data_IF_495112962497
#
_entry.id   IF_495112962497
#
_cell.length_a   1.000
_cell.length_b   1.000
_cell.length_c   1.000
_cell.angle_alpha   90.00
_cell.angle_beta   90.00
_cell.angle_gamma   90.00
#
_symmetry.space_group_name_H-M   'P 1'
#
loop_
_entity.id
_entity.type
_entity.pdbx_description
1 polymer ?
#
# COMPACT_ATOMS: atom_id res chain seq x y z
N UNK A 1 28.53 -2.09 5.77
CA UNK A 1 27.45 -2.49 6.43
C UNK A 1 26.24 -1.83 5.40
N UNK A 2 26.39 -0.48 5.53
CA UNK A 2 25.38 0.06 4.86
C UNK A 2 24.80 -0.10 3.80
N UNK A 3 24.95 -0.23 2.77
CA UNK A 3 24.93 -0.57 1.81
C UNK A 3 23.92 -2.02 1.60
N UNK A 4 23.87 -2.78 2.22
CA UNK A 4 23.19 -3.94 2.40
C UNK A 4 21.31 -3.83 2.84
N UNK A 5 21.92 -3.49 4.06
CA UNK A 5 20.27 -2.52 4.56
C UNK A 5 19.87 -1.77 4.15
N UNK A 6 20.50 -0.99 2.85
CA UNK A 6 19.63 -0.04 1.91
C UNK A 6 18.94 -1.30 0.85
N UNK A 7 19.90 -1.94 0.38
CA UNK A 7 19.39 -2.81 -0.59
C UNK A 7 17.85 -3.57 -0.05
N UNK A 8 17.84 -4.28 1.10
CA UNK A 8 17.22 -4.56 1.57
C UNK A 8 15.98 -3.85 2.17
N UNK A 9 15.97 -2.76 2.49
CA UNK A 9 14.92 -1.89 2.37
C UNK A 9 14.39 -1.48 1.21
N UNK A 10 15.33 -1.37 -0.03
CA UNK A 10 14.27 -0.87 -1.48
C UNK A 10 13.79 -2.21 -1.25
N UNK A 11 13.89 -3.46 -1.27
CA UNK A 11 13.28 -4.79 -1.56
C UNK A 11 11.65 -4.68 -0.71
N UNK A 12 11.78 -4.30 0.46
CA UNK A 12 11.00 -4.12 1.75
C UNK A 12 9.35 -2.83 0.71
N UNK A 13 10.02 -2.12 0.39
CA UNK A 13 9.53 -1.05 -0.25
C UNK A 13 8.57 -1.46 -1.94
N UNK A 14 10.01 -2.01 -2.58
CA UNK A 14 8.91 -3.16 -3.72
C UNK A 14 8.19 -3.61 -2.71
N UNK A 15 7.89 -4.90 -2.41
CA UNK A 15 6.96 -5.34 -1.46
C UNK A 15 5.83 -4.86 -1.11
N UNK A 16 5.98 -3.66 -1.04
CA UNK A 16 4.90 -2.58 -0.39
C UNK A 16 4.36 -1.84 -2.00
N UNK A 17 5.32 -1.84 -2.61
CA UNK A 17 4.53 -1.34 -3.56
C UNK A 17 3.22 -1.79 -4.45
N UNK A 18 3.73 -3.46 -4.60
CA UNK A 18 3.21 -4.13 -5.38
C UNK A 18 1.82 -4.39 -4.55
N UNK A 19 1.82 -4.56 -2.99
CA UNK A 19 0.71 -4.76 -2.37
C UNK A 19 -0.03 -3.35 -2.34
N UNK A 20 0.42 -2.16 -2.48
CA UNK A 20 -0.59 -1.35 -2.32
C UNK A 20 -1.27 -0.75 -3.74
N UNK A 21 -0.28 -1.33 -4.80
CA UNK A 21 -0.94 -0.71 -6.17
C UNK A 21 -2.07 -2.08 -6.43
N UNK A 22 -2.17 -3.31 -6.36
CA UNK A 22 -2.74 -3.99 -6.23
C UNK A 22 -4.06 -3.83 -5.24
N UNK A 23 -3.88 -3.27 -4.09
CA UNK A 23 -4.87 -2.46 -3.00
C UNK A 23 -5.86 -1.32 -3.71
N UNK A 24 -5.00 -0.37 -4.39
CA UNK A 24 -5.53 0.48 -5.08
C UNK A 24 -6.70 0.39 -6.28
N UNK A 25 -6.12 -0.54 -7.08
CA UNK A 25 -6.94 -0.96 -8.38
C UNK A 25 -8.21 -1.62 -7.81
N UNK A 26 -8.30 -2.43 -6.50
CA UNK A 26 -9.28 -3.23 -5.99
C UNK A 26 -10.63 -1.91 -5.21
N UNK A 27 -9.79 -0.62 -4.77
CA UNK A 27 -10.29 0.07 -3.70
C UNK A 27 -11.47 1.00 -4.91
N UNK A 28 -10.56 1.34 -6.19
CA UNK A 28 -10.78 2.35 -7.14
C UNK A 28 -12.47 1.31 -8.09
N UNK A 29 -12.14 0.00 -8.08
CA UNK A 29 -13.23 -1.04 -8.83
C UNK A 29 -14.32 -1.11 -8.02
N UNK A 30 -14.20 -1.17 -6.36
CA UNK A 30 -15.27 -0.79 -5.06
C UNK A 30 -15.96 0.06 -5.20
N UNK A 31 -15.08 1.38 -5.41
CA UNK A 31 -15.62 2.82 -5.71
C UNK A 31 -16.44 3.10 -7.18
N UNK A 32 -16.11 2.80 -7.98
CA UNK A 32 -17.33 2.15 -9.16
C UNK A 32 -18.15 1.31 -9.41
N UNK A 33 -18.03 0.35 -8.44
CA UNK A 33 -19.31 -0.38 -8.86
C UNK A 33 -20.13 -0.08 -7.25
N UNK A 34 -20.26 1.06 -6.05
CA UNK A 34 -20.94 0.99 -5.33
C UNK A 34 -21.89 2.47 -5.67
N UNK A 35 -23.16 2.02 -5.14
CA UNK A 35 -23.82 2.93 -4.99
C UNK A 35 -24.60 3.74 -4.13
N UNK A 36 -24.18 3.26 -2.75
CA UNK A 36 -24.33 4.20 -1.60
C UNK A 36 -23.23 5.39 -1.71
N UNK A 37 -23.68 6.41 -2.05
CA UNK A 37 -22.25 7.69 -1.67
C UNK A 37 -21.89 8.16 -0.82
N UNK A 38 -21.71 7.34 0.86
CA UNK A 38 -21.22 7.44 1.88
C UNK A 38 -19.91 6.43 1.53
N UNK A 39 -19.69 5.42 0.73
CA UNK A 39 -19.36 4.19 0.61
C UNK A 39 -18.63 4.19 -0.39
N UNK A 40 -18.77 5.12 -1.51
CA UNK A 40 -18.15 5.24 -2.98
C UNK A 40 -17.13 6.09 -2.47
N UNK A 41 -17.41 7.38 -1.83
CA UNK A 41 -16.72 8.62 -1.56
C UNK A 41 -15.53 7.82 -0.20
N UNK A 42 -15.85 6.81 0.76
CA UNK A 42 -14.43 6.28 1.43
C UNK A 42 -13.92 5.68 0.70
N UNK A 43 -14.41 4.58 -0.27
CA UNK A 43 -13.53 3.83 -1.46
C UNK A 43 -12.42 4.68 -2.25
N UNK A 44 -12.94 5.69 -2.24
CA UNK A 44 -11.80 6.39 -3.43
C UNK A 44 -11.04 7.22 -2.71
N UNK A 45 -11.42 8.28 -1.36
CA UNK A 45 -10.55 8.13 -0.20
C UNK A 45 -9.50 6.77 -0.24
N UNK A 46 -9.97 5.95 0.34
CA UNK A 46 -8.75 5.03 0.66
C UNK A 46 -7.73 4.71 -1.05
N UNK A 47 -8.64 4.62 -1.79
CA UNK A 47 -8.08 4.54 -3.20
C UNK A 47 -6.98 5.61 -3.84
N UNK A 48 -6.98 7.15 -2.88
CA UNK A 48 -6.14 8.27 -3.41
C UNK A 48 -5.14 7.92 -2.02
N UNK A 49 -5.34 7.62 -0.87
CA UNK A 49 -4.33 7.67 0.26
C UNK A 49 -3.00 6.37 -0.57
N UNK A 50 -3.66 5.46 -1.14
CA UNK A 50 -2.81 4.30 -1.75
C UNK A 50 -1.80 4.89 -2.87
N UNK A 51 -2.41 5.26 -3.77
CA UNK A 51 -1.47 6.55 -5.01
C UNK A 51 -0.48 7.61 -4.15
N UNK A 52 -0.99 8.12 -3.17
CA UNK A 52 -0.27 8.86 -2.26
C UNK A 52 1.17 8.42 -1.84
N UNK A 53 0.98 6.98 -0.99
CA UNK A 53 2.18 6.69 -0.31
C UNK A 53 2.49 5.33 -1.54
N UNK A 54 1.98 5.43 -2.76
CA UNK A 54 3.25 4.47 -3.70
C UNK A 54 4.24 5.46 -4.33
N UNK A 55 3.75 7.17 -4.91
CA UNK A 55 4.79 8.19 -4.64
C UNK A 55 5.56 8.06 -4.15
N UNK A 56 5.59 8.39 -2.29
CA UNK A 56 6.11 8.59 -0.88
C UNK A 56 6.88 7.42 -1.27
N UNK A 57 6.89 5.92 -1.87
CA UNK A 57 7.40 4.75 -1.81
C UNK A 57 8.54 5.18 -3.00
N UNK A 58 7.96 5.31 -4.39
CA UNK A 58 8.96 5.45 -5.68
C UNK A 58 10.05 6.51 -5.04
N UNK A 59 9.73 7.98 -4.39
CA UNK A 59 10.52 9.12 -3.94
C UNK A 59 11.57 8.11 -2.91
N UNK A 60 11.12 7.20 -2.10
CA UNK A 60 12.14 6.73 -0.87
C UNK A 60 13.01 5.61 -2.10
N UNK A 61 12.58 4.71 -3.08
CA UNK A 61 13.32 3.70 -3.70
C UNK A 61 14.09 5.00 -4.31
N UNK A 62 14.21 6.08 -5.06
CA UNK A 62 15.42 6.69 -6.03
C UNK A 62 16.02 7.67 -4.42
N UNK A 63 15.68 7.84 -3.82
CA UNK A 63 16.66 8.49 -2.89
C UNK A 63 17.97 7.61 -1.74
N UNK A 64 17.12 5.90 -1.83
CA UNK A 64 17.97 5.24 -1.55
C UNK A 64 19.45 4.77 -2.37
N UNK A 65 18.30 4.66 -3.85
CA UNK A 65 19.27 4.49 -4.76
C UNK A 65 20.22 5.36 -5.11
N UNK A 66 20.32 6.94 -5.10
CA UNK A 66 21.46 7.75 -5.19
C UNK A 66 22.31 7.77 -3.74
N UNK A 67 21.35 7.40 -2.61
CA UNK A 67 22.61 7.01 -1.75
C UNK A 67 23.80 6.10 -2.24
N UNK A 68 23.27 4.94 -2.78
CA UNK A 68 24.50 3.97 -2.95
C UNK A 68 24.79 4.23 -3.86
N UNK A 69 24.48 4.79 -5.01
CA UNK A 69 24.97 5.01 -6.12
C UNK A 69 24.58 6.60 -6.97
N UNK A 70 25.40 7.67 -6.07
CA UNK A 70 25.27 9.17 -6.60
C UNK A 70 25.50 9.46 -8.03
N UNK A 71 26.28 8.97 -8.92
CA UNK A 71 25.74 8.42 -10.20
C UNK A 71 25.18 8.10 -10.72
N UNK A 72 24.34 7.51 -11.75
CA UNK A 72 23.56 6.37 -12.26
C UNK A 72 24.53 5.02 -12.62
N UNK A 73 25.13 4.38 -11.72
CA UNK A 73 26.21 3.39 -12.55
C UNK A 73 25.19 2.28 -12.36
N UNK A 74 25.17 1.62 -13.54
CA UNK A 74 23.98 0.14 -13.90
C UNK A 74 24.96 -0.38 -13.00
N UNK A 75 26.35 -0.77 -12.66
CA UNK A 75 26.69 -1.76 -12.18
C UNK A 75 26.50 -2.08 -10.88
N UNK A 76 26.06 -0.75 -9.75
CA UNK A 76 25.87 -0.07 -8.76
C UNK A 76 24.34 -0.99 -8.42
N UNK A 77 23.49 -0.47 -9.39
CA UNK A 77 22.21 -0.74 -9.21
C UNK A 77 21.47 -2.14 -9.94
N UNK A 78 22.84 -2.85 -10.62
CA UNK A 78 22.12 -4.47 -11.34
C UNK A 78 21.10 -5.01 -10.09
N UNK A 79 21.46 -5.27 -8.96
CA UNK A 79 20.75 -5.76 -7.54
C UNK A 79 19.05 -5.04 -7.95
N UNK A 80 18.85 -4.29 -8.29
CA UNK A 80 17.57 -3.34 -8.25
C UNK A 80 16.82 -3.97 -9.32
N UNK A 81 16.00 -5.38 -9.25
CA UNK A 81 14.73 -5.27 -10.24
C UNK A 81 13.56 -4.91 -9.53
N UNK A 82 12.64 -3.73 -10.96
CA UNK A 82 11.46 -3.33 -10.42
C UNK A 82 10.54 -4.94 -10.44
N UNK A 83 9.94 -4.85 -9.22
CA UNK A 83 9.06 -5.97 -9.43
C UNK A 83 7.54 -6.00 -10.29
N UNK A 84 7.31 -6.43 -11.37
CA UNK A 84 6.16 -6.58 -12.36
C UNK A 84 4.88 -7.09 -11.14
N UNK A 85 3.79 -5.98 -11.37
CA UNK A 85 2.62 -6.41 -10.50
C UNK A 85 1.51 -6.70 -11.60
N UNK A 86 1.57 -7.88 -11.80
CA UNK A 86 0.58 -8.25 -12.49
C UNK A 86 -1.08 -8.43 -12.10
N UNK A 87 -1.75 -7.67 -12.64
CA UNK A 87 -3.45 -7.80 -12.36
C UNK A 87 -3.73 -9.13 -13.38
N UNK A 88 -3.55 -9.88 -13.06
CA UNK A 88 -4.50 -10.88 -14.18
C UNK A 88 -5.87 -10.76 -14.18
N UNK A 89 -6.44 -11.34 -15.19
CA UNK A 89 -7.73 -11.60 -15.59
C UNK A 89 -8.51 -12.13 -14.74
N UNK A 90 -8.01 -13.13 -13.90
CA UNK A 90 -8.20 -14.40 -12.83
C UNK A 90 -8.16 -13.57 -11.43
N UNK A 91 -7.39 -12.54 -11.28
CA UNK A 91 -7.10 -11.97 -9.51
C UNK A 91 -8.21 -10.79 -9.97
N UNK A 92 -9.05 -10.79 -10.80
CA UNK A 92 -9.55 -9.61 -11.27
C UNK A 92 -11.06 -10.28 -11.25
N UNK A 93 -11.21 -11.18 -12.07
CA UNK A 93 -12.85 -11.62 -12.02
C UNK A 93 -12.81 -12.33 -10.21
N UNK A 94 -11.94 -13.14 -9.33
CA UNK A 94 -12.26 -13.58 -7.84
C UNK A 94 -12.14 -12.67 -6.88
N UNK A 95 -11.74 -11.35 -7.63
CA UNK A 95 -11.91 -9.96 -6.40
C UNK A 95 -12.84 -8.59 -6.93
N UNK A 96 -13.99 -9.25 -7.72
CA UNK A 96 -14.54 -7.70 -8.58
C UNK A 96 -15.63 -8.04 -7.35
N UNK A 97 -16.39 -9.00 -7.06
CA UNK A 97 -17.10 -9.14 -5.78
C UNK A 97 -17.11 -8.31 -4.63
N UNK A 98 -15.63 -7.39 -3.94
CA UNK A 98 -15.45 -7.03 -3.35
C UNK A 98 -16.80 -6.28 -2.48
N UNK A 99 -17.07 -7.24 -1.33
CA UNK A 99 -17.82 -6.82 -0.20
C UNK A 99 -16.83 -5.60 0.49
N UNK A 100 -17.67 -5.29 1.50
CA UNK A 100 -17.30 -3.99 2.11
C UNK A 100 -16.36 -4.82 3.26
N UNK A 101 -16.62 -6.07 3.62
CA UNK A 101 -15.83 -7.08 4.48
C UNK A 101 -14.18 -7.55 4.19
N UNK A 102 -14.70 -7.40 2.73
CA UNK A 102 -13.27 -8.00 1.83
C UNK A 102 -12.33 -6.59 2.01
N UNK A 103 -12.76 -5.65 2.23
CA UNK A 103 -11.95 -4.95 2.00
C UNK A 103 -11.17 -4.03 3.63
N UNK A 104 -12.56 -4.25 4.68
CA UNK A 104 -11.75 -4.50 5.77
C UNK A 104 -10.75 -4.94 6.25
N UNK A 105 -11.02 -6.71 5.77
CA UNK A 105 -10.14 -7.77 5.91
C UNK A 105 -8.59 -7.46 5.30
N UNK A 106 -8.88 -6.71 4.07
CA UNK A 106 -7.57 -6.15 3.23
C UNK A 106 -6.81 -5.32 4.17
N UNK A 107 -6.92 -4.26 4.95
CA UNK A 107 -7.07 -2.86 5.61
C UNK A 107 -6.00 -3.84 7.16
N UNK A 108 -6.86 -4.38 7.57
CA UNK A 108 -6.58 -5.60 8.40
C UNK A 108 -5.16 -5.91 8.41
N UNK A 109 -5.75 -6.98 7.82
CA UNK A 109 -4.30 -7.60 6.89
C UNK A 109 -3.15 -6.57 6.47
N UNK A 110 -3.39 -5.40 5.70
CA UNK A 110 -2.22 -4.53 6.22
C UNK A 110 -1.25 -3.62 6.89
N UNK A 111 -2.29 -3.56 8.10
CA UNK A 111 -2.08 -2.54 9.22
C UNK A 111 -1.00 -3.92 10.40
N UNK A 112 -1.30 -5.02 10.23
CA UNK A 112 -0.61 -6.67 10.81
C UNK A 112 0.48 -6.55 10.09
N UNK A 113 1.24 -6.33 8.90
CA UNK A 113 2.40 -6.45 7.82
C UNK A 113 3.46 -5.29 8.55
N UNK A 114 2.72 -4.01 9.04
CA UNK A 114 3.18 -2.64 9.80
C UNK A 114 4.63 -2.96 10.63
N UNK A 115 3.98 -4.27 11.50
CA UNK A 115 4.94 -4.53 12.44
C UNK A 115 6.08 -5.14 11.87
N UNK A 116 6.23 -6.06 11.08
CA UNK A 116 7.20 -6.63 10.39
C UNK A 116 7.76 -6.31 9.49
N UNK A 117 7.28 -5.03 9.11
CA UNK A 117 8.41 -4.27 8.32
C UNK A 117 9.53 -2.99 9.05
N UNK A 118 8.86 -2.37 10.33
CA UNK A 118 9.43 -1.68 10.94
C UNK A 118 9.97 -2.85 11.83
N UNK A 119 9.88 -3.82 12.18
CA UNK A 119 11.18 -4.81 12.84
C UNK A 119 11.95 -4.87 11.93
N UNK A 120 12.30 -4.84 10.27
CA UNK A 120 12.95 -5.57 9.37
C UNK A 120 13.88 -3.84 8.31
N UNK A 121 12.97 -3.20 8.77
CA UNK A 121 14.02 -1.67 8.79
C UNK A 121 14.36 -0.94 9.86
N UNK A 122 15.95 -0.36 9.69
CA UNK A 122 16.32 0.55 10.49
C UNK A 122 16.47 2.21 9.80
N UNK A 123 15.76 2.02 9.14
CA UNK A 123 16.65 3.44 7.97
C UNK A 123 15.11 4.49 8.50
N UNK A 124 15.46 5.31 9.02
CA UNK A 124 15.15 6.24 9.71
C UNK A 124 13.73 6.78 8.65
N UNK A 125 14.08 7.24 7.82
CA UNK A 125 13.00 7.84 7.05
C UNK A 125 12.27 7.27 6.28
N UNK A 126 12.78 6.17 6.19
CA UNK A 126 11.47 4.48 5.53
C UNK A 126 10.67 4.35 7.00
N UNK A 127 10.96 3.97 8.16
CA UNK A 127 10.50 3.69 9.20
C UNK A 127 9.54 5.39 9.90
N UNK A 128 9.64 6.04 9.62
CA UNK A 128 8.56 7.51 9.84
C UNK A 128 7.53 7.29 8.79
N UNK A 129 8.24 7.28 7.19
CA UNK A 129 7.08 6.67 5.82
C UNK A 129 6.07 5.16 6.46
N UNK A 130 6.82 4.52 6.97
CA UNK A 130 5.74 3.08 7.56
C UNK A 130 4.92 3.29 9.04
N UNK A 131 4.63 4.62 9.64
CA UNK A 131 4.71 4.76 10.64
C UNK A 131 3.39 5.78 10.28
N UNK A 132 3.51 6.54 9.73
CA UNK A 132 2.89 7.45 9.17
C UNK A 132 1.47 6.72 8.63
N UNK A 133 1.81 6.01 7.25
CA UNK A 133 1.24 5.52 6.23
C UNK A 133 0.59 4.07 7.43
N UNK A 134 0.77 3.71 8.23
CA UNK A 134 0.31 2.36 9.24
C UNK A 134 -1.08 3.47 10.46
N UNK A 135 -0.89 4.80 10.98
CA UNK A 135 -1.34 5.35 11.36
C UNK A 135 -2.56 5.80 10.41
N UNK A 136 -2.60 5.96 9.36
CA UNK A 136 -3.81 6.73 8.07
C UNK A 136 -4.70 5.03 8.12
N UNK A 137 -4.15 3.74 7.86
CA UNK A 137 -4.47 2.61 7.89
C UNK A 137 -5.57 2.27 9.28
N UNK A 138 -5.00 2.57 10.60
CA UNK A 138 -5.45 2.66 11.67
C UNK A 138 -6.64 3.33 11.31
N UNK A 139 -6.73 4.92 11.03
CA UNK A 139 -8.14 5.40 11.22
C UNK A 139 -9.15 5.24 10.10
N UNK A 140 -8.44 4.36 8.94
CA UNK A 140 -9.39 3.88 8.31
C UNK A 140 -10.26 2.74 9.04
N UNK A 141 -9.81 2.00 9.60
CA UNK A 141 -9.91 0.72 9.50
C UNK A 141 -10.77 1.27 11.22
N UNK A 142 -11.01 2.33 11.69
CA UNK A 142 -11.87 2.79 13.07
C UNK A 142 -13.02 3.55 12.27
N UNK A 143 -12.79 4.37 11.43
CA UNK A 143 -13.64 4.78 10.59
C UNK A 143 -14.96 3.93 9.95
N UNK A 144 -14.14 2.54 9.31
CA UNK A 144 -14.84 1.11 9.10
C UNK A 144 -15.75 0.83 9.88
N UNK A 145 -15.18 0.38 10.95
CA UNK A 145 -15.92 -0.08 11.90
C UNK A 145 -17.04 0.90 12.39
N UNK A 146 -16.82 1.94 12.74
CA UNK A 146 -17.96 3.38 13.22
C UNK A 146 -19.18 2.98 11.85
N UNK A 147 -18.73 2.83 10.58
CA UNK A 147 -19.80 3.10 9.39
C UNK A 147 -20.65 1.59 9.87
N UNK A 148 -20.17 0.55 10.14
CA UNK A 148 -20.60 -0.69 10.30
C UNK A 148 -22.09 -1.09 11.06
N UNK A 149 -22.97 -0.15 12.06
CA UNK A 149 -23.55 -0.94 12.92
C UNK A 149 -24.72 0.02 13.46
N UNK A 150 -24.93 1.04 11.85
CA UNK A 150 -26.43 2.24 12.50
C UNK A 150 -27.49 2.91 11.21
N UNK A 151 -26.80 2.60 9.56
CA UNK A 151 -26.89 3.98 9.31
C UNK A 151 -27.38 4.08 7.84
N UNK A 152 -26.91 2.52 7.08
CA UNK A 152 -27.71 2.33 5.79
C UNK A 152 -28.17 1.09 6.03
N UNK A 153 -29.79 1.03 6.48
CA UNK A 153 -30.15 -0.26 5.91
C UNK A 153 -30.40 -0.59 4.36
N UNK A 154 -30.29 -1.81 3.94
CA UNK A 154 -29.77 -2.69 2.24
C UNK A 154 -31.43 -2.24 2.36
N UNK A 155 -31.35 -1.32 1.03
CA UNK A 155 -32.80 -1.78 0.60
C UNK A 155 -32.80 -2.43 -0.28
#
# INVERSE_FOLDING_TARGET
MHRLEKKKTIELLEKQRVFNKKSSYLYKIAADKEKRLVLRNFYYQLYNQKLEFLDEIEEKIEQLKREISPTKDPKMLSFYKRKKCELSSHFLKYKMFQRYADIHERESKSLNKYAKFLSKTSHACVRELFLKHRHQVKENLKKMNNMTLTKFPIA
#
